data_IF_399321492439
#
_entry.id   IF_399321492439
#
_cell.length_a   1.000
_cell.length_b   1.000
_cell.length_c   1.000
_cell.angle_alpha   90.00
_cell.angle_beta   90.00
_cell.angle_gamma   90.00
#
_symmetry.space_group_name_H-M   'P 1'
#
loop_
_entity.id
_entity.type
_entity.pdbx_description
1 polymer ?
#
# COMPACT_ATOMS: atom_id res chain seq x y z
N UNK A 1 -6.23 17.34 9.99
CA UNK A 1 -6.98 15.86 10.62
C UNK A 1 -7.43 14.84 9.06
N UNK A 2 -8.30 15.63 8.69
CA UNK A 2 -9.11 14.61 7.62
C UNK A 2 -8.27 14.15 6.17
N UNK A 3 -7.28 14.72 5.72
CA UNK A 3 -6.44 14.34 4.90
C UNK A 3 -5.46 13.33 4.62
N UNK A 4 -4.84 13.51 6.19
CA UNK A 4 -3.87 12.02 6.84
C UNK A 4 -4.95 10.90 6.97
N UNK A 5 -5.99 11.05 7.18
CA UNK A 5 -7.14 9.91 7.18
C UNK A 5 -7.55 9.12 6.14
N UNK A 6 -8.15 10.16 5.17
CA UNK A 6 -8.19 9.53 3.61
C UNK A 6 -6.94 8.67 2.69
N UNK A 7 -5.74 9.29 3.06
CA UNK A 7 -4.53 8.59 2.37
C UNK A 7 -3.61 7.31 3.38
N UNK A 8 -4.37 7.73 4.46
CA UNK A 8 -4.06 5.83 4.87
C UNK A 8 -5.44 5.20 5.10
N UNK A 9 -6.30 5.30 4.17
CA UNK A 9 -7.98 4.84 4.27
C UNK A 9 -7.37 4.37 2.85
N UNK A 10 -6.66 4.91 1.91
CA UNK A 10 -6.41 4.53 0.49
C UNK A 10 -5.02 3.24 0.32
N UNK A 11 -4.46 3.49 1.25
CA UNK A 11 -3.30 2.45 1.35
C UNK A 11 -3.31 1.41 2.01
N UNK A 12 -4.34 1.14 2.95
CA UNK A 12 -5.21 0.33 3.78
C UNK A 12 -5.79 -0.50 2.50
N UNK A 13 -6.66 0.07 1.72
CA UNK A 13 -7.24 -0.31 0.90
C UNK A 13 -6.91 -1.14 -0.43
N UNK A 14 -6.13 -0.45 -0.52
CA UNK A 14 -4.96 -1.04 -1.66
C UNK A 14 -4.44 -2.16 -1.39
N UNK A 15 -3.55 -2.22 -0.20
CA UNK A 15 -3.08 -3.54 0.53
C UNK A 15 -3.86 -4.81 0.84
N UNK A 16 -5.35 -4.47 0.96
CA UNK A 16 -6.40 -5.12 1.41
C UNK A 16 -6.87 -5.60 -0.35
N UNK A 17 -6.77 -5.06 -1.36
CA UNK A 17 -7.17 -5.55 -2.83
C UNK A 17 -5.46 -6.17 -3.35
N UNK A 18 -4.67 -5.52 -2.69
CA UNK A 18 -3.20 -6.66 -2.97
C UNK A 18 -3.25 -8.12 -2.76
N UNK A 19 -3.56 -8.26 -1.66
CA UNK A 19 -3.77 -9.20 -0.77
C UNK A 19 -4.98 -10.55 -1.29
N UNK A 20 -5.91 -9.74 -1.54
CA UNK A 20 -6.97 -10.48 -2.79
C UNK A 20 -6.29 -10.76 -3.69
N UNK A 21 -5.79 -10.22 -5.00
CA UNK A 21 -5.13 -10.49 -5.52
C UNK A 21 -4.03 -11.60 -5.59
N UNK A 22 -3.18 -11.58 -4.60
CA UNK A 22 -2.50 -12.62 -4.60
C UNK A 22 -3.06 -13.82 -3.86
N UNK A 23 -4.47 -13.74 -2.75
CA UNK A 23 -4.88 -15.39 -3.06
C UNK A 23 -5.87 -15.73 -3.93
N UNK A 24 -6.53 -15.46 -4.03
CA UNK A 24 -7.00 -15.45 -5.65
C UNK A 24 -6.22 -16.11 -7.01
N UNK A 25 -4.89 -15.12 -7.09
CA UNK A 25 -3.82 -15.75 -8.48
C UNK A 25 -3.67 -17.33 -7.65
N UNK A 26 -3.13 -17.19 -6.36
CA UNK A 26 -2.60 -18.46 -5.50
C UNK A 26 -3.73 -19.74 -5.53
N UNK A 27 -4.90 -19.62 -5.52
CA UNK A 27 -6.05 -20.22 -5.43
C UNK A 27 -6.25 -20.76 -7.23
N UNK A 28 -6.05 -19.99 -7.93
CA UNK A 28 -6.78 -19.98 -9.47
C UNK A 28 -5.64 -21.08 -10.01
N UNK A 29 -4.42 -20.99 -9.64
CA UNK A 29 -3.38 -20.93 -10.48
C UNK A 29 -2.85 -22.58 -10.29
N UNK A 30 -2.63 -23.13 -10.97
CA UNK A 30 -1.76 -24.65 -10.99
C UNK A 30 -0.13 -24.37 -11.17
N UNK A 31 0.10 -23.61 -11.81
CA UNK A 31 1.68 -23.25 -11.84
C UNK A 31 2.42 -22.59 -10.79
N UNK A 32 2.80 -23.74 -10.26
CA UNK A 32 3.79 -22.76 -8.87
C UNK A 32 5.12 -21.43 -9.55
N UNK A 33 5.11 -21.48 -10.76
CA UNK A 33 6.22 -20.15 -11.09
C UNK A 33 5.72 -19.19 -11.57
N UNK A 34 4.26 -19.39 -12.33
CA UNK A 34 3.40 -18.19 -11.98
C UNK A 34 2.63 -17.35 -10.96
N UNK A 35 2.74 -18.65 -10.04
CA UNK A 35 2.42 -18.47 -8.66
C UNK A 35 3.39 -17.13 -8.05
N UNK A 36 4.74 -17.75 -8.03
CA UNK A 36 5.61 -17.07 -7.49
C UNK A 36 6.27 -15.95 -8.30
N UNK A 37 5.74 -15.90 -9.05
CA UNK A 37 5.68 -14.46 -10.26
C UNK A 37 4.94 -13.27 -10.02
N UNK A 38 3.56 -14.06 -9.82
CA UNK A 38 2.38 -12.87 -9.12
C UNK A 38 3.00 -12.81 -7.89
N UNK A 39 3.16 -13.55 -7.05
CA UNK A 39 3.62 -12.96 -5.15
C UNK A 39 4.79 -12.19 -5.44
N UNK A 40 5.53 -12.12 -6.01
CA UNK A 40 6.43 -11.20 -6.34
C UNK A 40 5.93 -9.67 -6.65
N UNK A 41 5.30 -9.59 -7.80
CA UNK A 41 4.66 -8.63 -8.35
C UNK A 41 3.94 -7.80 -7.03
N UNK A 42 2.99 -8.28 -6.43
CA UNK A 42 2.14 -8.17 -5.46
C UNK A 42 3.38 -7.35 -4.56
N UNK A 43 4.02 -8.16 -3.63
CA UNK A 43 5.34 -7.63 -2.84
C UNK A 43 5.35 -6.49 -3.34
N UNK A 44 6.32 -6.00 -4.83
CA UNK A 44 6.82 -4.86 -5.27
C UNK A 44 5.82 -3.62 -5.07
N UNK A 45 4.27 -4.04 -5.63
CA UNK A 45 3.82 -3.36 -5.60
C UNK A 45 3.14 -2.75 -3.95
N UNK A 46 2.71 -3.39 -2.95
CA UNK A 46 3.01 -3.64 -1.34
C UNK A 46 3.84 -2.54 -1.18
N UNK A 47 5.50 -2.83 -1.55
CA UNK A 47 6.58 -1.93 -1.35
C UNK A 47 6.38 -0.26 -1.61
N UNK A 48 5.80 -0.20 -2.98
CA UNK A 48 5.69 1.19 -3.63
C UNK A 48 4.19 1.73 -2.62
N UNK A 49 3.11 0.85 -2.44
CA UNK A 49 2.22 1.47 -1.42
C UNK A 49 2.16 1.89 0.15
N UNK A 50 3.67 1.35 0.69
CA UNK A 50 4.11 1.84 2.19
C UNK A 50 4.89 2.57 1.27
N UNK A 51 5.87 2.99 0.43
CA UNK A 51 6.71 4.45 0.34
C UNK A 51 5.87 5.35 0.60
N UNK A 52 5.00 5.15 -0.44
CA UNK A 52 4.15 6.47 -1.12
C UNK A 52 3.37 6.80 -0.02
N UNK A 53 2.83 5.92 0.66
CA UNK A 53 1.96 6.69 2.41
C UNK A 53 2.55 6.80 3.06
N UNK A 54 4.42 6.33 3.17
CA UNK A 54 4.72 7.07 4.18
C UNK A 54 5.69 8.93 3.89
N UNK A 55 5.66 8.56 2.23
CA UNK A 55 6.29 10.10 2.00
C UNK A 55 5.37 10.97 1.91
N UNK A 56 3.77 10.62 2.07
CA UNK A 56 2.46 11.28 1.59
C UNK A 56 2.43 11.89 3.54
N UNK A 57 2.71 10.72 4.73
CA UNK A 57 2.79 10.99 6.02
C UNK A 57 3.58 12.40 6.17
N UNK A 58 5.02 11.68 6.15
CA UNK A 58 6.05 12.99 6.39
C UNK A 58 6.08 14.48 5.26
N UNK A 59 5.64 13.94 4.33
CA UNK A 59 5.57 15.70 3.55
C UNK A 59 4.07 16.07 4.11
N UNK A 60 3.10 15.72 4.72
CA UNK A 60 2.16 16.29 6.00
C UNK A 60 2.35 16.79 7.31
N UNK A 61 3.07 15.96 7.76
CA UNK A 61 3.71 16.53 9.00
C UNK A 61 4.44 17.72 9.07
N UNK A 62 5.54 18.00 7.60
CA UNK A 62 5.89 19.35 7.29
C UNK A 62 5.13 20.16 6.92
N UNK A 63 3.94 20.42 6.84
CA UNK A 63 2.76 21.05 6.79
C UNK A 63 1.92 21.67 7.93
N UNK A 64 2.16 21.40 9.56
CA UNK A 64 2.00 21.38 10.55
C UNK A 64 2.73 22.72 11.26
N UNK A 65 1.84 24.58 11.02
CA UNK A 65 2.17 25.08 11.26
C UNK A 65 3.29 25.31 12.44
N UNK A 66 4.41 25.80 12.49
CA UNK A 66 5.17 26.10 13.17
C UNK A 66 4.85 27.58 14.25
N UNK A 67 3.60 27.54 14.37
CA UNK A 67 2.89 28.91 14.93
C UNK A 67 1.92 28.20 16.41
N UNK A 68 2.72 27.93 17.16
CA UNK A 68 2.20 27.89 18.87
C UNK A 68 3.87 28.31 19.70
N UNK A 69 3.74 29.40 19.36
CA UNK A 69 4.48 30.20 20.27
C UNK A 69 4.70 31.57 20.73
#
# INVERSE_FOLDING_TARGET
>A
MRISSRISTLAVLATVINLFAALYFLVTTGDDRLAAMQLHLVAEIEFLVLISWLLAKLLHLDQKPATAG
#
